data_IF_612492715697
#
_entry.id   IF_612492715697
#
_cell.length_a   1.000
_cell.length_b   1.000
_cell.length_c   1.000
_cell.angle_alpha   90.00
_cell.angle_beta   90.00
_cell.angle_gamma   90.00
#
_symmetry.space_group_name_H-M   'P 1'
#
loop_
_entity.id
_entity.type
_entity.pdbx_description
1 polymer ?
2 non-polymer ?
3 non-polymer ?
4 non-polymer ?
5 water ?
#
# COMPACT_ATOMS: atom_id res chain seq x y z
N UNK A 2 14.87 -13.15 -0.38
CA UNK A 2 13.44 -12.92 -0.75
C UNK A 2 13.28 -11.79 -1.79
N UNK A 3 12.33 -11.99 -2.70
CA UNK A 3 12.16 -11.10 -3.86
C UNK A 3 10.77 -10.47 -3.91
N UNK A 4 10.76 -9.16 -4.13
CA UNK A 4 9.56 -8.38 -4.19
C UNK A 4 9.55 -7.69 -5.53
N UNK A 5 8.58 -8.03 -6.36
CA UNK A 5 8.36 -7.42 -7.66
C UNK A 5 7.17 -6.46 -7.49
N UNK A 6 7.44 -5.17 -7.62
CA UNK A 6 6.51 -4.17 -7.18
C UNK A 6 6.04 -3.40 -8.39
N UNK A 7 4.73 -3.42 -8.64
CA UNK A 7 4.15 -2.67 -9.75
C UNK A 7 3.28 -1.52 -9.26
N UNK A 8 3.45 -0.33 -9.85
CA UNK A 8 2.67 0.86 -9.49
C UNK A 8 1.72 1.18 -10.65
N UNK A 9 0.47 1.51 -10.32
CA UNK A 9 -0.56 1.79 -11.31
C UNK A 9 -1.12 3.19 -11.24
N UNK A 10 -0.42 4.11 -10.58
CA UNK A 10 -0.98 5.44 -10.32
C UNK A 10 -1.71 5.49 -8.99
N UNK A 11 -1.89 6.72 -8.53
CA UNK A 11 -2.49 7.07 -7.24
C UNK A 11 -1.85 6.30 -6.06
N UNK A 12 -2.59 5.38 -5.41
CA UNK A 12 -2.02 4.58 -4.32
C UNK A 12 -2.17 3.10 -4.64
N UNK A 13 -2.31 2.80 -5.93
CA UNK A 13 -2.57 1.46 -6.37
C UNK A 13 -1.30 0.70 -6.73
N UNK A 14 -1.13 -0.47 -6.12
CA UNK A 14 0.09 -1.25 -6.29
C UNK A 14 -0.25 -2.69 -6.43
N UNK A 15 0.63 -3.43 -7.10
CA UNK A 15 0.61 -4.89 -7.07
C UNK A 15 1.98 -5.32 -6.52
N UNK A 16 1.93 -6.14 -5.50
CA UNK A 16 3.10 -6.64 -4.83
C UNK A 16 3.20 -8.13 -5.08
N UNK A 17 4.19 -8.56 -5.88
CA UNK A 17 4.42 -10.00 -6.00
C UNK A 17 5.57 -10.36 -5.10
N UNK A 18 5.29 -11.16 -4.08
CA UNK A 18 6.30 -11.54 -3.08
C UNK A 18 6.44 -13.08 -3.03
N UNK A 19 7.45 -13.54 -3.75
CA UNK A 19 7.69 -14.97 -3.95
C UNK A 19 6.43 -15.66 -4.46
N UNK A 20 6.07 -15.32 -5.70
CA UNK A 20 4.98 -16.01 -6.38
C UNK A 20 3.66 -16.06 -5.61
N UNK A 21 3.31 -14.94 -4.97
CA UNK A 21 1.93 -14.73 -4.54
C UNK A 21 1.67 -13.26 -4.82
N UNK A 22 0.49 -12.99 -5.40
CA UNK A 22 0.19 -11.66 -5.93
C UNK A 22 -0.76 -10.92 -5.00
N UNK A 23 -0.28 -9.81 -4.46
CA UNK A 23 -1.04 -9.02 -3.51
C UNK A 23 -1.28 -7.61 -4.02
N UNK A 24 -2.55 -7.29 -4.24
CA UNK A 24 -2.91 -5.95 -4.69
C UNK A 24 -3.29 -5.08 -3.50
N UNK A 25 -2.93 -3.81 -3.58
CA UNK A 25 -3.25 -2.89 -2.49
C UNK A 25 -3.91 -1.64 -3.07
N UNK A 26 -5.05 -1.24 -2.48
CA UNK A 26 -5.85 -0.07 -2.92
C UNK A 26 -5.90 0.07 -4.45
N UNK A 27 -6.46 -0.95 -5.10
CA UNK A 27 -6.28 -1.18 -6.52
C UNK A 27 -7.29 -0.43 -7.38
N UNK A 28 -7.19 0.90 -7.36
CA UNK A 28 -7.88 1.73 -8.33
C UNK A 28 -7.01 1.74 -9.58
N UNK A 29 -7.12 0.64 -10.33
CA UNK A 29 -6.37 0.46 -11.58
C UNK A 29 -6.79 1.52 -12.61
N UNK A 30 -8.05 1.90 -12.60
CA UNK A 30 -8.56 2.82 -13.58
C UNK A 30 -8.50 4.27 -13.12
N UNK A 31 -7.57 4.63 -12.24
CA UNK A 31 -7.39 6.04 -11.86
C UNK A 31 -6.93 6.88 -13.08
N UNK A 32 -7.19 8.20 -13.04
CA UNK A 32 -6.86 9.13 -14.14
C UNK A 32 -5.45 9.08 -14.75
N UNK A 33 -4.45 8.68 -13.99
CA UNK A 33 -3.09 8.60 -14.46
C UNK A 33 -2.64 7.19 -14.84
N UNK A 34 -3.50 6.18 -14.67
CA UNK A 34 -3.12 4.82 -15.00
C UNK A 34 -2.84 4.71 -16.49
N UNK A 35 -1.92 3.84 -16.85
CA UNK A 35 -1.68 3.47 -18.24
C UNK A 35 -2.08 2.01 -18.41
N UNK A 36 -2.88 1.50 -17.47
CA UNK A 36 -3.30 0.11 -17.44
C UNK A 36 -4.83 0.08 -17.35
N UNK A 37 -5.49 -0.62 -18.26
CA UNK A 37 -6.93 -0.85 -18.12
C UNK A 37 -7.14 -2.01 -17.15
N UNK A 38 -8.38 -2.23 -16.73
CA UNK A 38 -8.68 -3.33 -15.85
C UNK A 38 -8.47 -4.65 -16.58
N UNK A 39 -8.79 -4.68 -17.87
CA UNK A 39 -8.50 -5.86 -18.71
C UNK A 39 -7.00 -6.21 -18.68
N UNK A 40 -6.17 -5.22 -19.04
CA UNK A 40 -4.69 -5.37 -18.97
C UNK A 40 -4.23 -5.92 -17.60
N UNK A 41 -4.66 -5.27 -16.52
CA UNK A 41 -4.29 -5.72 -15.16
C UNK A 41 -4.60 -7.19 -14.98
N UNK A 42 -5.81 -7.59 -15.35
CA UNK A 42 -6.28 -8.94 -15.06
C UNK A 42 -5.57 -10.02 -15.89
N UNK A 43 -5.17 -9.67 -17.10
CA UNK A 43 -4.39 -10.60 -17.92
C UNK A 43 -2.96 -10.75 -17.42
N UNK A 44 -2.41 -9.65 -16.90
CA UNK A 44 -0.98 -9.50 -16.67
C UNK A 44 -0.47 -9.77 -15.25
N UNK A 45 -1.35 -9.80 -14.27
CA UNK A 45 -0.96 -9.97 -12.90
C UNK A 45 -1.82 -11.06 -12.31
N UNK A 46 -1.27 -11.81 -11.39
CA UNK A 46 -2.06 -12.77 -10.67
C UNK A 46 -2.45 -12.01 -9.41
N UNK A 47 -3.71 -12.15 -9.01
CA UNK A 47 -4.18 -11.58 -7.78
C UNK A 47 -4.62 -12.66 -6.80
N UNK A 48 -3.87 -12.84 -5.71
CA UNK A 48 -4.24 -13.74 -4.64
C UNK A 48 -4.92 -13.04 -3.45
N UNK A 49 -4.64 -11.77 -3.24
CA UNK A 49 -5.17 -11.09 -2.09
C UNK A 49 -5.34 -9.66 -2.47
N UNK A 50 -6.41 -9.05 -1.96
CA UNK A 50 -6.63 -7.61 -2.12
C UNK A 50 -6.62 -6.91 -0.76
N UNK A 51 -5.60 -6.11 -0.52
CA UNK A 51 -5.53 -5.29 0.68
C UNK A 51 -6.24 -3.96 0.46
N UNK A 52 -7.20 -3.65 1.34
CA UNK A 52 -7.88 -2.35 1.34
C UNK A 52 -7.56 -1.57 2.61
N UNK A 53 -6.86 -0.44 2.47
CA UNK A 53 -6.39 0.30 3.62
C UNK A 53 -7.45 1.12 4.30
N UNK A 54 -8.41 1.61 3.52
CA UNK A 54 -9.59 2.30 4.02
C UNK A 54 -10.70 2.39 2.94
N UNK A 55 -11.84 2.97 3.32
CA UNK A 55 -13.06 2.88 2.55
C UNK A 55 -13.28 4.01 1.55
N UNK A 56 -12.42 5.00 1.48
CA UNK A 56 -12.55 5.97 0.41
C UNK A 56 -12.45 5.29 -0.93
N UNK A 57 -13.29 5.72 -1.84
CA UNK A 57 -13.47 5.09 -3.15
C UNK A 57 -12.18 5.13 -4.00
N UNK A 58 -11.34 6.12 -3.74
CA UNK A 58 -10.08 6.19 -4.48
C UNK A 58 -9.12 5.08 -4.05
N UNK A 59 -9.49 4.34 -3.02
CA UNK A 59 -8.64 3.29 -2.50
C UNK A 59 -9.28 1.95 -2.71
N UNK A 60 -10.57 1.81 -2.42
CA UNK A 60 -11.29 0.60 -2.81
C UNK A 60 -11.17 0.37 -4.33
N UNK A 61 -11.32 1.43 -5.11
CA UNK A 61 -11.08 1.37 -6.54
C UNK A 61 -11.85 0.25 -7.23
N UNK A 62 -11.14 -0.55 -8.03
CA UNK A 62 -11.69 -1.70 -8.76
C UNK A 62 -11.63 -3.04 -8.00
N UNK A 63 -11.53 -2.96 -6.67
CA UNK A 63 -11.39 -4.14 -5.83
C UNK A 63 -12.43 -5.21 -6.03
N UNK A 64 -13.69 -4.78 -6.06
CA UNK A 64 -14.79 -5.71 -6.06
C UNK A 64 -14.82 -6.53 -7.36
N UNK A 65 -14.66 -5.85 -8.48
CA UNK A 65 -14.60 -6.50 -9.81
C UNK A 65 -13.35 -7.39 -9.87
N UNK A 66 -12.24 -6.90 -9.34
CA UNK A 66 -11.05 -7.73 -9.31
C UNK A 66 -11.30 -9.01 -8.52
N UNK A 67 -11.92 -8.90 -7.36
CA UNK A 67 -12.20 -10.09 -6.58
C UNK A 67 -13.21 -11.03 -7.26
N UNK A 68 -14.18 -10.47 -7.97
CA UNK A 68 -15.18 -11.32 -8.64
C UNK A 68 -14.54 -12.09 -9.77
N UNK A 69 -13.75 -11.40 -10.58
CA UNK A 69 -13.14 -12.03 -11.74
C UNK A 69 -12.01 -13.03 -11.37
N UNK A 70 -11.24 -12.80 -10.28
CA UNK A 70 -10.07 -13.63 -10.01
C UNK A 70 -10.31 -14.67 -8.94
N UNK A 71 -11.36 -14.50 -8.16
CA UNK A 71 -11.53 -15.31 -6.96
C UNK A 71 -10.68 -14.88 -5.76
N UNK A 72 -9.88 -13.81 -5.91
CA UNK A 72 -8.99 -13.39 -4.83
C UNK A 72 -9.77 -12.96 -3.59
N UNK A 73 -9.24 -13.32 -2.42
CA UNK A 73 -9.82 -12.86 -1.17
C UNK A 73 -9.37 -11.40 -0.89
N UNK A 74 -10.07 -10.72 0.00
CA UNK A 74 -9.59 -9.45 0.55
C UNK A 74 -8.93 -9.63 1.92
N UNK A 75 -8.09 -8.65 2.26
CA UNK A 75 -7.60 -8.44 3.63
C UNK A 75 -7.87 -6.99 4.04
N UNK A 76 -8.55 -6.79 5.17
CA UNK A 76 -8.92 -5.47 5.63
C UNK A 76 -9.38 -5.42 7.08
N UNK A 77 -9.52 -4.19 7.56
CA UNK A 77 -9.97 -3.98 8.92
C UNK A 77 -11.33 -4.61 9.10
N UNK A 78 -11.63 -4.98 10.35
CA UNK A 78 -12.84 -5.71 10.69
C UNK A 78 -14.15 -5.16 10.12
N UNK A 79 -14.30 -3.83 10.17
CA UNK A 79 -15.54 -3.18 9.70
C UNK A 79 -15.75 -3.36 8.19
N UNK A 80 -14.67 -3.28 7.43
CA UNK A 80 -14.75 -3.50 6.02
C UNK A 80 -14.97 -4.98 5.77
N UNK A 81 -14.34 -5.88 6.56
CA UNK A 81 -14.63 -7.32 6.45
C UNK A 81 -16.13 -7.63 6.65
N UNK A 82 -16.79 -6.95 7.60
CA UNK A 82 -18.22 -7.18 7.82
C UNK A 82 -19.04 -6.72 6.61
N UNK A 83 -18.79 -5.51 6.15
CA UNK A 83 -19.49 -4.93 5.03
C UNK A 83 -19.35 -5.81 3.77
N UNK A 84 -18.14 -6.36 3.54
CA UNK A 84 -17.86 -7.11 2.30
C UNK A 84 -18.31 -8.57 2.36
N UNK A 85 -18.14 -9.18 3.51
CA UNK A 85 -18.74 -10.50 3.80
C UNK A 85 -20.26 -10.48 3.59
N UNK A 86 -20.94 -9.50 4.17
CA UNK A 86 -22.38 -9.34 3.92
C UNK A 86 -22.68 -9.09 2.44
N UNK A 87 -21.78 -8.45 1.71
CA UNK A 87 -22.00 -8.28 0.27
C UNK A 87 -21.65 -9.52 -0.53
N UNK A 88 -21.25 -10.60 0.13
CA UNK A 88 -20.97 -11.82 -0.56
C UNK A 88 -19.53 -12.13 -0.90
N UNK A 89 -18.60 -11.28 -0.51
CA UNK A 89 -17.19 -11.53 -0.82
C UNK A 89 -16.52 -12.41 0.24
N UNK A 90 -15.36 -12.95 -0.10
CA UNK A 90 -14.60 -13.85 0.77
C UNK A 90 -13.33 -13.11 1.21
N UNK A 91 -13.07 -13.04 2.52
CA UNK A 91 -11.85 -12.40 3.00
C UNK A 91 -11.43 -12.60 4.43
N UNK A 92 -10.31 -11.95 4.78
CA UNK A 92 -9.78 -12.00 6.14
C UNK A 92 -9.86 -10.62 6.78
N UNK A 93 -10.49 -10.56 7.95
CA UNK A 93 -10.58 -9.31 8.68
C UNK A 93 -9.53 -9.27 9.79
N UNK A 94 -9.12 -8.07 10.19
CA UNK A 94 -8.09 -7.90 11.19
C UNK A 94 -8.26 -6.55 11.88
N UNK A 95 -7.31 -6.17 12.72
CA UNK A 95 -7.31 -4.83 13.25
C UNK A 95 -5.87 -4.42 13.51
N UNK A 96 -5.70 -3.24 14.06
CA UNK A 96 -4.40 -2.63 14.20
C UNK A 96 -3.66 -3.39 15.28
N UNK A 97 -2.47 -3.87 14.97
CA UNK A 97 -1.73 -4.67 15.91
C UNK A 97 -0.64 -5.55 15.39
N UNK A 98 -0.50 -6.73 15.97
CA UNK A 98 0.49 -7.70 15.47
C UNK A 98 -0.01 -8.27 14.13
N UNK A 99 0.91 -8.83 13.31
CA UNK A 99 0.54 -9.35 12.00
C UNK A 99 -0.44 -10.52 12.08
N UNK A 100 -1.31 -10.60 11.07
CA UNK A 100 -2.15 -11.77 10.87
C UNK A 100 -1.34 -12.84 10.12
N UNK A 101 -1.50 -14.09 10.53
CA UNK A 101 -0.80 -15.20 9.85
C UNK A 101 -1.60 -15.67 8.64
N UNK A 102 -1.00 -15.59 7.45
CA UNK A 102 -1.75 -15.87 6.24
C UNK A 102 -1.10 -17.04 5.53
N UNK A 103 -0.80 -18.09 6.32
CA UNK A 103 -0.19 -19.34 5.81
C UNK A 103 -1.03 -20.00 4.71
N UNK A 104 -2.34 -20.06 4.90
CA UNK A 104 -3.24 -20.56 3.86
C UNK A 104 -3.11 -19.81 2.51
N UNK A 105 -2.85 -18.51 2.54
CA UNK A 105 -2.64 -17.76 1.30
C UNK A 105 -1.25 -18.11 0.73
N UNK A 106 -0.25 -18.03 1.57
CA UNK A 106 1.11 -18.44 1.22
C UNK A 106 1.88 -18.71 2.52
N UNK A 107 2.70 -19.76 2.52
CA UNK A 107 3.45 -20.11 3.72
C UNK A 107 4.38 -19.00 4.19
N UNK A 108 4.38 -18.74 5.49
CA UNK A 108 5.20 -17.67 6.07
C UNK A 108 4.76 -16.23 5.82
N UNK A 109 3.65 -16.00 5.11
CA UNK A 109 3.16 -14.63 4.85
C UNK A 109 2.33 -14.12 6.03
N UNK A 110 2.58 -12.87 6.39
CA UNK A 110 1.80 -12.16 7.39
C UNK A 110 1.59 -10.69 7.00
N UNK A 111 0.48 -10.13 7.48
CA UNK A 111 0.20 -8.73 7.25
C UNK A 111 -0.33 -8.13 8.51
N UNK A 112 0.29 -7.03 8.92
CA UNK A 112 -0.14 -6.26 10.08
C UNK A 112 -0.83 -4.98 9.62
N UNK A 113 -1.92 -4.64 10.29
CA UNK A 113 -2.53 -3.32 10.10
C UNK A 113 -1.92 -2.27 11.08
N UNK A 114 -1.69 -1.08 10.57
CA UNK A 114 -1.05 -0.01 11.29
C UNK A 114 -2.03 1.13 11.49
N UNK A 115 -1.73 2.06 12.43
CA UNK A 115 -2.50 3.29 12.47
C UNK A 115 -2.38 4.09 11.20
N UNK A 116 -3.20 5.13 11.11
CA UNK A 116 -3.20 6.10 10.02
C UNK A 116 -4.08 7.27 10.41
N UNK A 117 -3.51 8.46 10.38
CA UNK A 117 -4.25 9.66 10.69
C UNK A 117 -4.96 10.21 9.45
N UNK A 118 -6.22 9.81 9.32
CA UNK A 118 -7.05 10.02 8.12
C UNK A 118 -8.52 9.68 8.50
N UNK A 119 -9.38 9.45 7.54
CA UNK A 119 -10.74 9.02 7.80
C UNK A 119 -11.09 7.85 6.85
N UNK A 120 -12.29 7.28 7.05
CA UNK A 120 -12.76 6.10 6.30
C UNK A 120 -14.27 5.96 6.36
N UNK A 121 -14.97 7.04 6.00
CA UNK A 121 -16.44 7.10 6.11
C UNK A 121 -16.88 6.51 7.45
N UNK A 122 -17.81 5.57 7.42
CA UNK A 122 -18.32 4.96 8.66
C UNK A 122 -17.90 3.49 8.73
N UNK A 123 -16.83 3.13 8.04
CA UNK A 123 -16.43 1.74 7.88
C UNK A 123 -15.19 1.41 8.73
N UNK A 124 -15.24 1.71 10.01
CA UNK A 124 -14.09 1.53 10.88
C UNK A 124 -13.15 2.70 10.81
N UNK A 125 -11.85 2.44 10.84
CA UNK A 125 -10.87 3.49 10.89
C UNK A 125 -9.90 3.20 9.76
N UNK A 126 -9.23 4.24 9.27
CA UNK A 126 -8.26 3.99 8.22
C UNK A 126 -7.01 3.25 8.73
N UNK A 127 -6.33 2.54 7.84
CA UNK A 127 -5.15 1.80 8.28
C UNK A 127 -4.03 1.96 7.26
N UNK A 128 -2.83 1.53 7.67
CA UNK A 128 -1.76 1.13 6.75
C UNK A 128 -1.52 -0.38 6.87
N UNK A 129 -0.65 -0.92 6.03
CA UNK A 129 -0.43 -2.37 6.00
C UNK A 129 1.03 -2.71 5.76
N UNK A 130 1.55 -3.60 6.62
CA UNK A 130 2.91 -4.12 6.50
C UNK A 130 2.83 -5.59 6.09
N UNK A 131 3.49 -5.91 4.98
CA UNK A 131 3.56 -7.27 4.49
C UNK A 131 4.89 -7.88 4.99
N UNK A 132 4.78 -8.99 5.73
CA UNK A 132 5.91 -9.76 6.25
C UNK A 132 6.09 -11.08 5.49
N UNK A 133 7.33 -11.50 5.30
CA UNK A 133 7.61 -12.88 4.89
C UNK A 133 8.62 -13.50 5.83
N UNK A 134 8.28 -14.65 6.41
CA UNK A 134 9.18 -15.33 7.35
C UNK A 134 9.64 -14.37 8.46
N UNK A 135 8.69 -13.64 9.03
CA UNK A 135 8.94 -12.68 10.08
C UNK A 135 9.60 -11.35 9.70
N UNK A 136 9.90 -11.13 8.41
CA UNK A 136 10.59 -9.93 7.98
C UNK A 136 9.66 -8.99 7.25
N UNK A 137 9.67 -7.71 7.65
CA UNK A 137 8.88 -6.66 7.02
C UNK A 137 9.47 -6.19 5.70
N UNK A 138 8.80 -6.52 4.60
CA UNK A 138 9.25 -6.11 3.28
C UNK A 138 8.63 -4.83 2.73
N UNK A 139 7.31 -4.74 2.82
CA UNK A 139 6.59 -3.62 2.22
C UNK A 139 5.61 -3.02 3.24
N UNK A 140 5.74 -1.72 3.46
CA UNK A 140 4.76 -1.01 4.27
C UNK A 140 4.02 -0.07 3.30
N UNK A 141 2.71 -0.29 3.14
CA UNK A 141 1.86 0.62 2.35
C UNK A 141 1.08 1.46 3.36
N UNK A 142 1.35 2.78 3.39
CA UNK A 142 0.77 3.58 4.47
C UNK A 142 -0.69 3.94 4.31
N UNK A 143 -1.38 3.51 3.26
CA UNK A 143 -2.74 4.03 3.02
C UNK A 143 -2.63 5.54 2.86
N UNK A 144 -3.71 6.24 3.20
CA UNK A 144 -3.66 7.68 3.35
C UNK A 144 -3.50 7.97 4.82
N UNK A 145 -2.68 8.97 5.11
CA UNK A 145 -2.28 9.28 6.46
C UNK A 145 -1.57 10.60 6.47
N UNK A 146 -1.73 11.32 7.58
CA UNK A 146 -0.79 12.35 7.99
C UNK A 146 0.33 11.68 8.76
N UNK A 147 1.04 12.47 9.52
CA UNK A 147 2.00 11.94 10.43
C UNK A 147 1.28 11.18 11.55
N UNK A 148 1.86 10.05 11.95
CA UNK A 148 1.42 9.39 13.17
C UNK A 148 2.64 8.96 13.98
N UNK A 149 2.59 9.26 15.28
CA UNK A 149 3.78 9.08 16.11
C UNK A 149 4.21 7.60 16.16
N UNK A 150 3.30 6.67 15.90
CA UNK A 150 3.62 5.24 16.03
C UNK A 150 4.44 4.82 14.81
N UNK A 151 4.59 5.72 13.83
CA UNK A 151 5.57 5.47 12.74
C UNK A 151 6.97 5.18 13.31
N UNK A 152 7.32 5.87 14.39
CA UNK A 152 8.59 5.60 15.11
C UNK A 152 8.70 4.16 15.61
N UNK A 153 7.61 3.59 16.15
CA UNK A 153 7.60 2.19 16.59
C UNK A 153 7.72 1.24 15.42
N UNK A 154 7.17 1.63 14.28
CA UNK A 154 7.22 0.75 13.12
C UNK A 154 8.68 0.68 12.65
N UNK A 155 9.33 1.83 12.64
CA UNK A 155 10.78 1.93 12.33
C UNK A 155 11.63 1.01 13.20
N UNK A 156 11.49 1.19 14.51
CA UNK A 156 12.24 0.43 15.55
C UNK A 156 11.98 -1.04 15.60
N UNK A 157 10.71 -1.43 15.40
CA UNK A 157 10.32 -2.84 15.57
C UNK A 157 10.51 -3.63 14.28
N UNK A 158 10.35 -2.98 13.15
CA UNK A 158 10.25 -3.75 11.91
C UNK A 158 11.06 -3.21 10.75
N UNK A 159 11.39 -1.91 10.78
CA UNK A 159 12.03 -1.21 9.64
C UNK A 159 11.66 -1.81 8.30
N UNK A 160 10.37 -1.72 7.94
CA UNK A 160 9.99 -2.30 6.64
C UNK A 160 10.89 -1.79 5.50
N UNK A 161 11.34 -2.70 4.65
CA UNK A 161 12.37 -2.35 3.65
C UNK A 161 11.93 -1.29 2.68
N UNK A 162 10.71 -1.45 2.16
CA UNK A 162 10.13 -0.48 1.22
C UNK A 162 8.89 0.16 1.84
N UNK A 163 8.89 1.48 1.84
CA UNK A 163 7.77 2.28 2.33
C UNK A 163 7.06 2.96 1.18
N UNK A 164 5.75 2.74 1.08
CA UNK A 164 4.93 3.43 0.11
C UNK A 164 4.20 4.50 0.89
N UNK A 165 4.55 5.75 0.61
CA UNK A 165 4.05 6.86 1.43
C UNK A 165 3.39 7.95 0.59
N UNK A 166 2.24 8.46 1.06
CA UNK A 166 1.56 9.53 0.39
C UNK A 166 2.27 10.89 0.53
N UNK A 167 2.38 11.64 -0.56
CA UNK A 167 3.10 12.92 -0.47
C UNK A 167 2.39 14.14 -1.03
N UNK A 168 1.14 13.98 -1.47
CA UNK A 168 0.48 15.02 -2.27
C UNK A 168 0.02 16.24 -1.48
N UNK A 169 0.00 16.12 -0.15
CA UNK A 169 -0.54 17.18 0.68
C UNK A 169 -2.06 17.25 0.64
N UNK A 170 -2.59 18.15 1.46
CA UNK A 170 -4.01 18.51 1.50
C UNK A 170 -4.93 17.49 2.18
N UNK A 171 -4.96 16.29 1.63
CA UNK A 171 -5.71 15.13 2.15
C UNK A 171 -4.80 14.12 2.89
N UNK A 172 -3.49 14.41 2.92
CA UNK A 172 -2.48 13.50 3.41
C UNK A 172 -1.19 14.29 3.77
N UNK A 173 -0.15 13.62 4.27
CA UNK A 173 1.15 14.26 4.43
C UNK A 173 1.57 14.95 3.13
N UNK A 174 2.10 16.16 3.27
CA UNK A 174 2.85 16.80 2.14
C UNK A 174 4.28 16.24 2.08
N UNK A 175 5.11 16.81 1.20
CA UNK A 175 6.50 16.40 1.07
C UNK A 175 7.23 16.61 2.39
N UNK A 176 7.04 17.79 2.98
CA UNK A 176 7.70 18.12 4.20
C UNK A 176 7.41 17.09 5.29
N UNK A 177 6.15 16.71 5.45
CA UNK A 177 5.80 15.71 6.48
C UNK A 177 6.27 14.32 6.11
N UNK A 178 6.20 13.99 4.83
CA UNK A 178 6.61 12.67 4.36
C UNK A 178 8.11 12.47 4.60
N UNK A 179 8.84 13.58 4.65
CA UNK A 179 10.26 13.55 4.98
C UNK A 179 10.51 13.11 6.42
N UNK A 180 9.87 13.78 7.38
CA UNK A 180 9.95 13.35 8.74
C UNK A 180 9.53 11.87 8.81
N UNK A 181 8.44 11.49 8.14
CA UNK A 181 7.96 10.10 8.22
C UNK A 181 9.03 9.09 7.82
N UNK A 182 9.78 9.46 6.79
CA UNK A 182 10.81 8.57 6.24
C UNK A 182 11.90 8.27 7.30
N UNK A 183 12.37 9.35 7.91
CA UNK A 183 13.20 9.34 9.10
C UNK A 183 12.68 8.39 10.19
N UNK A 184 11.39 8.47 10.54
CA UNK A 184 10.82 7.63 11.61
C UNK A 184 10.72 6.16 11.24
N UNK A 185 10.38 5.90 9.98
CA UNK A 185 10.09 4.54 9.52
C UNK A 185 11.27 3.68 9.07
N UNK A 186 12.41 4.30 8.81
CA UNK A 186 13.65 3.56 8.46
C UNK A 186 13.56 2.62 7.25
N UNK A 187 12.88 3.06 6.16
CA UNK A 187 12.90 2.28 4.93
C UNK A 187 14.30 2.28 4.30
N UNK A 188 14.65 1.24 3.56
CA UNK A 188 15.79 1.36 2.63
C UNK A 188 15.34 2.14 1.43
N UNK A 189 14.12 1.90 0.95
CA UNK A 189 13.62 2.69 -0.18
C UNK A 189 12.17 3.13 0.02
N UNK A 190 11.90 4.32 -0.50
CA UNK A 190 10.58 4.92 -0.45
C UNK A 190 10.10 5.16 -1.87
N UNK A 191 8.88 4.66 -2.15
CA UNK A 191 8.13 5.02 -3.35
C UNK A 191 7.06 5.99 -2.93
N UNK A 192 7.09 7.22 -3.46
CA UNK A 192 6.00 8.16 -3.15
C UNK A 192 4.72 7.75 -3.85
N UNK A 193 3.58 8.18 -3.31
CA UNK A 193 2.27 7.88 -3.93
C UNK A 193 1.23 8.97 -3.60
N UNK A 194 0.02 8.82 -4.14
CA UNK A 194 -1.12 9.72 -3.89
C UNK A 194 -0.82 11.18 -4.18
N UNK A 195 -0.19 11.42 -5.33
CA UNK A 195 0.16 12.77 -5.78
C UNK A 195 -0.29 12.99 -7.26
N UNK A 196 -0.56 14.26 -7.59
CA UNK A 196 -0.93 14.73 -8.97
C UNK A 196 -2.24 14.25 -9.62
N UNK A 197 -2.89 13.26 -9.03
CA UNK A 197 -4.13 12.71 -9.59
C UNK A 197 -5.24 13.77 -9.73
N UNK A 198 -5.32 14.70 -8.77
CA UNK A 198 -6.29 15.77 -8.76
C UNK A 198 -5.59 17.01 -8.24
N UNK A 199 -6.07 18.22 -8.59
CA UNK A 199 -5.35 19.47 -8.23
C UNK A 199 -4.96 19.62 -6.77
N UNK A 200 -5.84 19.23 -5.83
CA UNK A 200 -5.43 19.51 -4.46
C UNK A 200 -4.28 18.62 -4.00
N UNK A 201 -4.07 17.49 -4.66
CA UNK A 201 -2.94 16.67 -4.34
C UNK A 201 -1.70 16.83 -5.25
N UNK A 202 -1.61 17.93 -6.01
CA UNK A 202 -0.43 18.14 -6.85
C UNK A 202 0.83 18.30 -5.98
N UNK A 203 1.84 17.46 -6.27
CA UNK A 203 3.20 17.58 -5.68
C UNK A 203 4.21 16.91 -6.62
N UNK A 204 5.46 17.34 -6.52
CA UNK A 204 6.49 16.86 -7.42
C UNK A 204 7.29 15.69 -6.79
N UNK A 205 7.05 14.45 -7.28
CA UNK A 205 7.74 13.34 -6.63
C UNK A 205 9.27 13.44 -6.72
N UNK A 206 9.80 14.16 -7.72
CA UNK A 206 11.22 14.33 -7.83
C UNK A 206 11.75 15.29 -6.80
N UNK A 207 10.93 16.28 -6.42
CA UNK A 207 11.30 17.18 -5.32
C UNK A 207 11.44 16.34 -4.03
N UNK A 208 10.44 15.49 -3.78
CA UNK A 208 10.50 14.52 -2.67
C UNK A 208 11.79 13.74 -2.73
N UNK A 209 12.11 13.21 -3.91
CA UNK A 209 13.29 12.35 -4.05
C UNK A 209 14.58 13.09 -3.68
N UNK A 210 14.76 14.30 -4.20
CA UNK A 210 16.02 14.96 -4.04
C UNK A 210 16.19 15.35 -2.56
N UNK A 211 15.11 15.68 -1.85
CA UNK A 211 15.21 15.96 -0.41
C UNK A 211 15.47 14.72 0.44
N UNK A 212 14.85 13.61 0.14
CA UNK A 212 15.07 12.41 0.97
C UNK A 212 16.50 11.95 0.80
N UNK A 213 16.99 12.01 -0.44
CA UNK A 213 18.30 11.50 -0.79
C UNK A 213 19.43 12.45 -0.38
N UNK A 214 19.24 13.75 -0.53
CA UNK A 214 20.19 14.69 0.01
C UNK A 214 20.25 14.60 1.52
N UNK A 215 19.21 14.14 2.18
CA UNK A 215 19.31 13.93 3.62
C UNK A 215 19.92 12.58 3.95
N UNK A 216 20.27 11.79 2.96
CA UNK A 216 20.77 10.42 3.21
C UNK A 216 19.74 9.59 3.98
N UNK A 217 18.45 9.94 3.93
CA UNK A 217 17.44 9.20 4.72
C UNK A 217 17.05 7.82 4.13
N UNK A 218 17.22 7.69 2.82
CA UNK A 218 16.83 6.48 2.14
C UNK A 218 16.97 6.75 0.66
N UNK A 219 16.86 5.69 -0.14
CA UNK A 219 16.75 5.80 -1.59
C UNK A 219 15.25 5.93 -1.97
N UNK A 220 14.96 6.81 -2.93
CA UNK A 220 13.60 7.03 -3.38
C UNK A 220 13.50 6.58 -4.83
N UNK A 221 12.57 5.66 -5.07
CA UNK A 221 12.23 5.17 -6.38
C UNK A 221 10.88 5.72 -6.83
N UNK A 222 10.93 6.83 -7.55
CA UNK A 222 9.78 7.43 -8.21
C UNK A 222 9.36 6.50 -9.33
N UNK A 223 8.23 5.83 -9.17
CA UNK A 223 7.76 4.87 -10.16
C UNK A 223 6.74 5.55 -11.08
N UNK A 224 6.58 4.97 -12.26
CA UNK A 224 5.64 5.48 -13.24
C UNK A 224 4.49 4.49 -13.36
N UNK A 225 3.26 4.99 -13.55
CA UNK A 225 2.14 4.10 -13.72
C UNK A 225 2.49 2.98 -14.70
N UNK A 226 2.37 1.73 -14.28
CA UNK A 226 2.60 0.57 -15.15
C UNK A 226 4.01 -0.01 -15.00
N UNK A 227 4.92 0.76 -14.42
CA UNK A 227 6.29 0.31 -14.16
C UNK A 227 6.35 -0.78 -13.11
N UNK A 228 7.20 -1.78 -13.35
CA UNK A 228 7.57 -2.77 -12.34
C UNK A 228 9.04 -2.61 -11.98
N UNK A 229 9.36 -2.86 -10.72
CA UNK A 229 10.71 -2.86 -10.23
C UNK A 229 10.81 -4.04 -9.30
N UNK A 230 11.95 -4.73 -9.34
CA UNK A 230 12.22 -5.87 -8.48
C UNK A 230 13.20 -5.48 -7.37
N UNK A 231 12.94 -5.89 -6.13
CA UNK A 231 13.83 -5.61 -5.03
C UNK A 231 14.27 -6.94 -4.38
N UNK A 232 15.58 -7.10 -4.13
CA UNK A 232 16.15 -8.13 -3.19
C UNK A 232 16.83 -7.45 -2.02
N UNK A 233 16.86 -8.13 -0.87
CA UNK A 233 17.27 -7.48 0.38
C UNK A 233 18.46 -8.09 1.15
N UNK A 234 19.09 -9.09 0.53
CA UNK A 234 20.26 -9.79 1.05
C UNK A 234 21.24 -10.02 -0.08
#
# INVERSE_FOLDING_TARGET
MTTVKLTYFGHSAFHVEVDGVGIAIDPWITNPLSKTTLEDYLKNFKTDLVVITHAHEDHIGDALEIMRRTGAKFFSIHEIYVDLTQKGFQGIGANIGGPAKLDDVAPGLGIALTPATHSSYDKGVPTGAIIFKDGKALVYHAGDTGLFAEMQFIGELYAPKVALLPIGGHYTMDIEQALLATKLLRPEVVVPMHYNTFPPIRADPNEFKQKVESAGLAKVRVMEPGETVTFEFKGRQLGPEQKLISEEDLNSAVDHHHHHH
#
